data_IF_170182409844
#
_entry.id   IF_170182409844
#
_cell.length_a   1.000
_cell.length_b   1.000
_cell.length_c   1.000
_cell.angle_alpha   90.00
_cell.angle_beta   90.00
_cell.angle_gamma   90.00
#
_symmetry.space_group_name_H-M   'P 1'
#
loop_
_entity.id
_entity.type
_entity.pdbx_description
1 polymer ?
#
# COMPACT_ATOMS: atom_id res chain seq x y z
N UNK A 1 -0.78 -3.71 16.01
CA UNK A 1 -0.27 -2.80 15.24
C UNK A 1 -1.16 -1.48 15.26
N UNK A 2 -0.19 -0.47 15.80
CA UNK A 2 -0.89 0.93 16.09
C UNK A 2 -1.09 1.71 14.43
N UNK A 3 -1.93 2.85 14.04
CA UNK A 3 -1.82 3.03 12.75
C UNK A 3 -0.92 3.62 12.42
N UNK A 4 0.15 4.17 12.82
CA UNK A 4 1.41 4.36 12.74
C UNK A 4 2.27 3.30 12.19
N UNK A 5 1.96 2.19 13.02
CA UNK A 5 3.01 0.52 12.62
C UNK A 5 2.52 0.19 11.28
N UNK A 6 1.36 0.70 10.93
CA UNK A 6 0.06 -0.02 9.74
C UNK A 6 1.01 0.91 8.45
N UNK A 7 0.94 2.17 8.92
CA UNK A 7 1.55 3.31 7.36
C UNK A 7 3.04 3.10 6.75
N UNK A 8 3.80 2.59 8.40
CA UNK A 8 5.36 1.98 8.13
C UNK A 8 4.98 0.92 7.51
N UNK A 9 4.94 -0.46 7.65
CA UNK A 9 4.53 -1.58 6.91
C UNK A 9 3.94 -1.16 5.68
N UNK A 10 2.81 -0.73 5.29
CA UNK A 10 1.69 -0.32 3.66
C UNK A 10 3.19 0.52 3.48
N UNK A 11 3.85 1.28 3.24
CA UNK A 11 4.67 1.91 2.85
C UNK A 11 5.92 0.90 2.81
N UNK A 12 6.73 0.41 3.37
CA UNK A 12 7.39 -0.32 3.28
C UNK A 12 7.46 -1.62 2.19
N UNK A 13 6.12 -2.45 2.08
CA UNK A 13 5.58 -3.36 1.47
C UNK A 13 5.38 -3.00 0.23
N UNK A 14 4.71 -1.63 -0.19
CA UNK A 14 4.69 -1.12 -1.44
C UNK A 14 6.07 -0.88 -2.94
N UNK A 15 6.91 0.24 -1.06
CA UNK A 15 8.10 0.07 -1.63
C UNK A 15 8.74 -0.64 -2.47
N UNK A 16 8.89 -1.87 -1.91
CA UNK A 16 9.58 -3.07 -2.12
C UNK A 16 8.89 -3.80 -3.77
N UNK A 17 7.51 -3.73 -3.58
CA UNK A 17 7.04 -4.30 -4.99
C UNK A 17 7.12 -3.68 -6.04
N UNK A 18 7.13 -1.66 -5.75
CA UNK A 18 7.72 -1.09 -6.88
C UNK A 18 9.26 -1.73 -7.36
N UNK A 19 10.40 -1.54 -6.56
CA UNK A 19 11.75 -2.03 -6.20
C UNK A 19 11.49 -3.12 -7.32
N UNK A 20 11.16 -4.29 -7.19
CA UNK A 20 10.43 -5.79 -7.26
C UNK A 20 10.42 -5.87 -9.12
N UNK A 21 8.81 -4.86 -9.27
CA UNK A 21 8.23 -4.85 -10.43
C UNK A 21 9.06 -4.63 -11.74
N UNK A 22 10.10 -2.94 -11.37
CA UNK A 22 11.13 -2.40 -12.01
C UNK A 22 12.19 -3.24 -12.32
N UNK A 23 12.48 -4.45 -11.26
CA UNK A 23 13.75 -4.91 -11.85
C UNK A 23 13.18 -6.09 -12.55
N UNK A 24 12.20 -6.69 -12.42
CA UNK A 24 11.93 -7.82 -13.06
C UNK A 24 11.28 -7.84 -14.67
N UNK A 25 10.29 -6.64 -14.33
CA UNK A 25 9.40 -6.49 -15.60
C UNK A 25 10.02 -5.02 -16.55
N UNK A 26 11.54 -4.63 -16.12
CA UNK A 26 12.08 -3.60 -16.96
C UNK A 26 10.92 -2.74 -16.75
N UNK A 27 9.71 -2.36 -15.99
CA UNK A 27 9.21 -0.77 -15.49
C UNK A 27 9.84 0.28 -14.87
N UNK A 28 8.88 1.06 -14.84
CA UNK A 28 9.49 2.46 -14.31
C UNK A 28 8.12 3.01 -13.65
N UNK A 29 7.86 2.22 -12.76
CA UNK A 29 6.67 2.48 -11.29
C UNK A 29 7.21 3.35 -10.50
N UNK A 30 6.55 4.15 -10.01
CA UNK A 30 6.88 5.25 -8.83
C UNK A 30 5.69 4.60 -7.58
N UNK A 31 6.44 5.42 -6.48
CA UNK A 31 5.44 5.29 -5.32
C UNK A 31 5.92 6.41 -4.31
N UNK A 32 5.59 6.83 -4.08
CA UNK A 32 4.95 7.93 -3.23
C UNK A 32 4.10 7.62 -1.64
N UNK A 33 5.61 7.58 -0.84
CA UNK A 33 4.67 6.79 0.91
C UNK A 33 3.83 7.89 1.13
N UNK A 34 3.19 7.48 2.23
CA UNK A 34 2.14 8.06 3.25
C UNK A 34 2.90 9.00 4.30
N UNK A 35 3.07 9.89 4.48
CA UNK A 35 3.18 10.82 5.31
C UNK A 35 2.31 11.62 6.27
N UNK A 36 1.98 10.46 7.21
CA UNK A 36 0.92 11.17 8.30
C UNK A 36 2.11 11.01 9.58
N UNK A 37 1.79 12.71 10.36
CA UNK A 37 1.88 12.66 11.52
C UNK A 37 1.52 11.95 13.03
N UNK A 38 1.92 10.84 13.41
CA UNK A 38 0.45 10.67 14.78
C UNK A 38 0.43 11.92 15.74
N UNK A 39 -0.83 12.15 16.07
CA UNK A 39 -0.74 13.05 17.16
C UNK A 39 -0.72 12.19 18.60
N UNK A 40 -0.22 12.86 19.38
CA UNK A 40 0.34 13.14 20.28
C UNK A 40 -0.80 12.53 21.52
N UNK A 41 -1.93 12.56 21.19
CA UNK A 41 -2.97 12.45 22.05
C UNK A 41 -4.39 11.70 22.16
N UNK A 42 -4.63 10.66 22.55
CA UNK A 42 -6.23 9.85 21.86
C UNK A 42 -7.10 11.17 22.01
N UNK A 43 -7.44 11.84 20.68
CA UNK A 43 -8.95 12.53 21.06
C UNK A 43 -9.68 12.56 19.83
N UNK A 44 -10.31 13.75 18.89
CA UNK A 44 -10.56 13.71 17.90
C UNK A 44 -9.72 13.88 16.66
N UNK A 45 -8.69 14.62 16.63
CA UNK A 45 -7.41 14.45 16.15
C UNK A 45 -6.98 13.10 15.80
N UNK A 46 -6.59 12.01 16.95
CA UNK A 46 -6.71 10.74 16.71
C UNK A 46 -7.41 10.10 15.90
N UNK A 47 -8.62 10.11 16.35
CA UNK A 47 -9.57 9.38 15.23
C UNK A 47 -9.72 9.81 13.84
N UNK A 48 -9.52 11.17 13.44
CA UNK A 48 -9.37 12.31 11.69
C UNK A 48 -7.81 11.35 11.26
N UNK A 49 -6.44 11.53 12.46
CA UNK A 49 -5.71 10.79 11.55
C UNK A 49 -5.84 9.14 11.52
N UNK A 50 -6.41 8.48 12.15
CA UNK A 50 -6.66 7.03 11.74
C UNK A 50 -7.42 6.81 10.48
N UNK A 51 -8.51 7.89 10.19
CA UNK A 51 -9.83 7.85 8.95
C UNK A 51 -8.54 7.92 8.01
N UNK A 52 -7.81 9.17 8.05
CA UNK A 52 -7.38 9.97 7.04
C UNK A 52 -5.89 8.77 7.01
N UNK A 53 -5.57 8.01 7.54
CA UNK A 53 -4.43 6.61 7.21
C UNK A 53 -5.24 6.05 6.65
N UNK A 54 -6.17 5.74 6.68
CA UNK A 54 -7.42 4.35 6.13
C UNK A 54 -7.35 4.71 5.03
N UNK A 55 -7.82 6.19 4.29
CA UNK A 55 -8.07 6.86 3.24
C UNK A 55 -6.95 6.57 2.15
N UNK A 56 -6.04 7.27 2.62
CA UNK A 56 -4.72 7.65 2.25
C UNK A 56 -4.27 6.09 1.91
N UNK A 57 -4.66 5.00 2.71
CA UNK A 57 -3.98 3.63 2.23
C UNK A 57 -4.83 2.90 1.34
N UNK A 58 -5.32 2.94 1.12
CA UNK A 58 -6.96 2.68 -0.01
C UNK A 58 -6.61 3.41 -1.27
N UNK A 59 -6.25 4.65 -1.61
CA UNK A 59 -5.91 5.55 -2.62
C UNK A 59 -4.79 4.70 -3.24
N UNK A 60 -3.90 5.00 -2.36
CA UNK A 60 -2.23 4.66 -3.11
C UNK A 60 -2.17 3.31 -3.58
N UNK A 61 -3.42 2.26 -2.53
CA UNK A 61 -2.80 1.17 -3.35
C UNK A 61 -3.71 1.09 -4.22
N UNK A 62 -5.16 1.87 -4.44
CA UNK A 62 -5.83 1.45 -5.50
C UNK A 62 -4.64 1.97 -6.86
N UNK A 63 -4.15 3.03 -6.77
CA UNK A 63 -2.79 3.48 -7.62
C UNK A 63 -1.94 2.54 -8.07
N UNK A 64 -1.19 2.12 -7.03
CA UNK A 64 -0.41 1.17 -7.33
C UNK A 64 -0.96 -0.04 -7.92
N UNK A 65 -1.61 -0.80 -7.54
CA UNK A 65 -2.50 -2.23 -8.08
C UNK A 65 -3.12 -1.83 -9.87
N UNK A 66 -3.29 -0.82 -9.86
CA UNK A 66 -4.07 -0.54 -11.15
C UNK A 66 -2.71 0.10 -12.43
N UNK A 67 -1.68 -0.12 -11.74
CA UNK A 67 -0.56 0.26 -12.73
C UNK A 67 -0.03 -0.87 -13.04
N UNK A 68 0.12 -1.92 -12.10
CA UNK A 68 0.73 -3.20 -11.73
C UNK A 68 -0.44 -3.75 -12.83
N UNK A 69 -1.75 -3.93 -12.72
CA UNK A 69 -2.74 -4.43 -13.27
C UNK A 69 -2.33 -4.40 -15.06
N UNK A 70 -2.76 -2.97 -15.26
CA UNK A 70 -2.25 -2.60 -16.52
C UNK A 70 -1.01 -2.97 -16.98
N UNK A 71 -0.32 -3.24 -16.59
CA UNK A 71 1.02 -4.22 -16.81
C UNK A 71 1.02 -5.18 -17.18
N UNK A 72 -0.05 -6.00 -16.77
CA UNK A 72 -0.51 -7.76 -16.41
C UNK A 72 0.19 -8.45 -15.54
N UNK A 73 1.11 -7.57 -14.61
CA UNK A 73 1.63 -8.33 -13.17
C UNK A 73 0.37 -8.57 -12.29
N UNK A 74 -0.32 -8.26 -11.86
CA UNK A 74 -1.58 -8.72 -11.12
C UNK A 74 -3.19 -8.79 -11.98
N UNK A 75 -3.93 -9.14 -11.02
CA UNK A 75 -5.18 -8.72 -11.55
C UNK A 75 -5.46 -7.82 -11.09
N UNK A 76 -7.20 -6.99 -11.92
CA UNK A 76 -7.61 -5.62 -10.59
C UNK A 76 -7.37 -6.06 -9.40
N UNK A 77 -7.05 -4.90 -8.61
CA UNK A 77 -7.51 -5.17 -7.28
C UNK A 77 -9.47 -5.12 -6.89
N UNK A 78 -10.08 -5.56 -6.54
CA UNK A 78 -11.48 -5.85 -5.72
C UNK A 78 -11.86 -4.35 -5.14
N UNK A 79 -13.08 -3.87 -5.74
CA UNK A 79 -14.11 -2.58 -5.33
C UNK A 79 -13.93 -3.04 -4.27
N UNK A 80 -13.69 -1.49 -3.36
CA UNK A 80 -14.15 -1.14 -2.07
C UNK A 80 -13.60 -2.33 -1.31
N UNK A 81 -12.06 -2.62 -1.25
CA UNK A 81 -11.04 -3.19 -0.44
C UNK A 81 -11.26 -2.76 1.12
N UNK A 82 -11.27 -3.52 2.16
CA UNK A 82 -11.03 -2.98 3.41
C UNK A 82 -9.29 -3.47 3.88
N UNK A 83 -8.75 -2.44 4.64
CA UNK A 83 -7.41 -2.35 4.98
C UNK A 83 -6.81 -4.04 5.11
N UNK A 84 -7.51 -4.75 5.97
CA UNK A 84 -7.08 -5.94 6.09
C UNK A 84 -6.73 -6.58 4.32
N UNK A 85 -7.86 -6.52 3.49
CA UNK A 85 -7.85 -6.90 2.32
C UNK A 85 -6.42 -6.52 1.62
N UNK A 86 -6.01 -5.04 1.84
CA UNK A 86 -5.28 -4.72 1.18
C UNK A 86 -3.92 -5.10 2.01
N UNK A 87 -3.75 -5.33 2.51
CA UNK A 87 -2.02 -5.37 3.43
C UNK A 87 -1.97 -7.35 2.70
N UNK A 88 -3.17 -8.41 2.68
CA UNK A 88 -3.41 -9.63 2.45
C UNK A 88 -2.72 -9.62 1.00
N UNK A 89 -3.30 -8.60 0.50
CA UNK A 89 -3.05 -8.82 -1.13
C UNK A 89 -1.43 -7.79 -1.61
N UNK A 90 -1.24 -7.46 -0.44
CA UNK A 90 0.39 -6.53 -0.69
C UNK A 90 1.36 -7.60 -0.59
N UNK A 91 1.42 -8.62 0.42
CA UNK A 91 1.76 -9.53 1.30
C UNK A 91 1.91 -10.74 -0.09
N UNK A 92 0.43 -11.09 -0.65
CA UNK A 92 0.65 -12.41 -1.51
C UNK A 92 1.12 -11.97 -2.79
N UNK A 93 1.54 -10.07 -3.66
CA UNK A 93 1.77 -10.03 -4.61
C UNK A 93 3.27 -9.77 -4.29
N UNK A 94 3.74 -9.07 -3.16
CA UNK A 94 5.30 -9.27 -2.99
C UNK A 94 5.79 -11.18 -2.60
N UNK A 95 5.23 -11.79 -2.02
CA UNK A 95 5.85 -13.02 -1.98
C UNK A 95 6.12 -13.47 -3.30
N UNK A 96 4.62 -13.36 -4.20
CA UNK A 96 5.31 -14.06 -5.90
C UNK A 96 6.24 -12.98 -6.75
N UNK A 97 6.40 -11.78 -6.40
CA UNK A 97 7.14 -10.82 -6.94
C UNK A 97 8.44 -11.16 -6.85
N UNK A 98 8.73 -11.81 -5.34
CA UNK A 98 10.00 -12.33 -4.93
C UNK A 98 10.38 -13.84 -5.34
N UNK A 99 9.57 -14.39 -5.80
CA UNK A 99 9.59 -15.88 -6.15
C UNK A 99 10.28 -15.83 -7.95
N UNK A 100 10.42 -14.98 -8.63
CA UNK A 100 10.68 -14.63 -10.11
C UNK A 100 12.34 -13.69 -9.90
#
# INVERSE_FOLDING_TARGET
MTTAEQIDYFNNQCSQIVKLANNIFNLNLNYEPIELDEPATFNSWYSAYEREATEQMRDKFYELFSKLSNSHITRPAAPFATVQYIFNTIDNTLTKLQKY
#
